data_IF_538364953390
#
_entry.id   IF_538364953390
#
_cell.length_a   1.000
_cell.length_b   1.000
_cell.length_c   1.000
_cell.angle_alpha   90.00
_cell.angle_beta   90.00
_cell.angle_gamma   90.00
#
_symmetry.space_group_name_H-M   'P 1'
#
loop_
_entity.id
_entity.type
_entity.pdbx_description
1 polymer ?
#
# COMPACT_ATOMS: atom_id res chain seq x y z
N UNK A 1 40.27 -12.58 36.32
CA UNK A 1 41.32 -12.84 37.16
C UNK A 1 40.90 -11.10 37.62
N UNK A 2 40.92 -10.92 38.96
CA UNK A 2 41.84 -9.73 39.93
C UNK A 2 41.12 -8.30 39.43
N UNK A 3 40.20 -8.31 40.47
CA UNK A 3 39.77 -7.03 41.70
C UNK A 3 39.54 -5.78 41.13
N UNK A 4 38.53 -5.05 41.71
CA UNK A 4 38.12 -4.76 43.07
C UNK A 4 37.30 -4.62 43.97
N UNK A 5 37.15 -4.72 45.09
CA UNK A 5 35.83 -4.24 46.04
C UNK A 5 35.58 -2.52 46.22
N UNK A 6 34.81 -1.89 46.21
CA UNK A 6 34.49 -1.15 47.38
C UNK A 6 33.05 -0.98 47.75
N UNK A 7 32.33 -0.89 48.61
CA UNK A 7 30.91 -0.22 48.56
C UNK A 7 30.51 0.66 50.09
N UNK A 8 29.75 1.17 50.11
CA UNK A 8 29.24 2.28 51.25
C UNK A 8 30.20 3.32 51.50
N UNK A 9 29.35 4.25 52.08
CA UNK A 9 28.27 4.66 52.79
C UNK A 9 28.16 6.47 52.40
N UNK A 10 26.75 6.97 53.29
CA UNK A 10 25.62 6.93 53.76
C UNK A 10 24.83 8.17 53.50
N UNK A 11 23.26 8.09 53.69
CA UNK A 11 22.97 9.18 54.43
C UNK A 11 21.22 9.11 54.08
N UNK A 12 20.37 8.68 55.04
CA UNK A 12 19.52 9.10 55.81
C UNK A 12 18.85 10.41 56.11
N UNK A 13 17.55 10.95 56.37
CA UNK A 13 16.27 10.33 56.45
C UNK A 13 15.19 11.58 56.30
N UNK A 14 13.93 11.45 57.03
CA UNK A 14 13.11 12.90 57.23
C UNK A 14 12.37 13.41 56.39
N UNK A 15 10.95 14.23 56.41
CA UNK A 15 10.09 14.01 57.05
C UNK A 15 8.82 14.27 56.25
N UNK A 16 7.25 13.78 56.50
CA UNK A 16 6.04 14.46 56.71
C UNK A 16 5.65 15.60 56.32
N UNK A 17 4.47 15.84 55.93
CA UNK A 17 3.11 15.42 55.90
C UNK A 17 2.24 16.37 55.17
N UNK A 18 1.32 15.14 55.22
CA UNK A 18 -0.51 15.65 55.35
C UNK A 18 -1.23 17.05 54.05
N UNK A 19 -2.47 16.59 53.96
CA UNK A 19 -3.46 16.67 53.63
C UNK A 19 -4.18 18.42 53.90
N UNK A 20 -4.89 18.86 53.00
CA UNK A 20 -6.41 19.03 52.89
C UNK A 20 -7.61 18.82 51.74
N UNK A 21 -8.61 18.40 52.01
CA UNK A 21 -10.24 18.85 51.58
C UNK A 21 -10.94 20.02 51.69
N UNK A 22 -11.07 20.87 51.25
CA UNK A 22 -12.45 21.25 51.19
C UNK A 22 -12.88 22.62 50.24
N UNK A 23 -14.40 22.35 49.82
CA UNK A 23 -15.62 23.00 49.85
C UNK A 23 -15.50 24.56 49.12
N UNK A 24 -16.39 24.12 47.81
CA UNK A 24 -17.86 24.97 47.85
C UNK A 24 -17.64 26.63 47.25
N UNK A 25 -18.33 27.28 46.10
CA UNK A 25 -19.29 28.38 46.26
C UNK A 25 -19.99 28.05 45.13
N UNK A 26 -21.54 27.69 44.95
CA UNK A 26 -22.40 28.17 44.22
C UNK A 26 -22.46 29.28 44.47
N UNK A 27 -22.95 30.01 43.00
CA UNK A 27 -23.47 31.62 42.36
C UNK A 27 -24.86 31.49 40.97
N UNK A 28 -26.02 30.76 41.56
CA UNK A 28 -26.88 31.13 40.59
C UNK A 28 -26.64 32.89 40.47
N UNK A 29 -27.20 33.56 39.24
CA UNK A 29 -27.91 34.67 39.15
C UNK A 29 -28.38 34.96 37.96
N UNK A 30 -29.79 34.77 37.95
CA UNK A 30 -30.21 34.86 36.35
C UNK A 30 -30.79 36.75 36.39
N UNK A 31 -30.93 36.95 35.09
CA UNK A 31 -32.27 37.72 34.43
C UNK A 31 -31.80 39.19 33.76
N UNK A 32 -32.13 39.27 32.86
CA UNK A 32 -32.84 40.50 32.11
C UNK A 32 -31.44 41.83 31.79
N UNK A 33 -31.40 42.53 30.92
CA UNK A 33 -32.73 43.01 29.74
C UNK A 33 -32.20 43.60 28.27
N UNK A 34 -33.22 43.42 27.28
CA UNK A 34 -33.22 44.38 26.45
C UNK A 34 -32.42 44.64 25.26
N UNK A 35 -32.81 44.72 24.16
CA UNK A 35 -32.42 45.55 22.86
C UNK A 35 -31.29 45.55 22.25
N UNK A 36 -30.86 45.55 20.63
CA UNK A 36 -31.94 45.30 20.17
C UNK A 36 -31.34 45.13 18.39
N UNK A 37 -32.02 44.65 17.48
CA UNK A 37 -31.64 44.58 15.91
C UNK A 37 -30.62 43.65 15.24
N UNK A 38 -31.01 43.31 14.19
CA UNK A 38 -30.37 42.60 13.28
C UNK A 38 -29.35 41.16 12.91
N UNK A 39 -30.62 40.15 12.44
CA UNK A 39 -29.97 38.70 12.32
C UNK A 39 -29.17 39.39 10.69
N UNK A 40 -28.60 38.48 10.18
CA UNK A 40 -28.50 37.34 9.59
C UNK A 40 -27.35 36.15 9.48
N UNK A 41 -27.53 35.06 9.30
CA UNK A 41 -26.87 33.76 9.55
C UNK A 41 -26.67 33.31 10.72
N UNK A 42 -26.81 31.92 11.09
CA UNK A 42 -26.39 30.88 11.91
C UNK A 42 -25.01 30.54 11.34
N UNK A 43 -24.03 30.80 12.03
CA UNK A 43 -22.73 29.97 11.95
C UNK A 43 -23.14 28.89 12.34
N UNK A 44 -22.92 27.56 11.62
CA UNK A 44 -22.83 26.33 11.96
C UNK A 44 -21.64 26.02 13.08
N UNK A 45 -21.30 25.87 14.37
CA UNK A 45 -20.54 26.19 15.54
C UNK A 45 -19.61 25.23 15.17
N UNK A 46 -18.00 25.67 15.46
CA UNK A 46 -16.72 25.25 14.86
C UNK A 46 -16.77 23.86 15.58
N UNK A 47 -17.09 22.54 15.11
CA UNK A 47 -16.05 21.20 15.15
C UNK A 47 -15.11 21.71 14.15
N UNK A 48 -14.37 22.42 14.45
CA UNK A 48 -13.13 22.85 14.10
C UNK A 48 -12.07 21.76 14.43
N UNK A 49 -12.55 20.34 14.14
CA UNK A 49 -11.70 18.83 14.12
C UNK A 49 -10.36 19.18 13.66
N UNK A 50 -9.45 20.03 13.53
CA UNK A 50 -8.55 20.32 13.10
C UNK A 50 -7.20 19.57 14.48
N UNK A 51 -7.55 18.85 14.85
CA UNK A 51 -6.80 17.64 15.91
C UNK A 51 -5.92 16.68 14.77
N UNK A 52 -4.75 17.40 14.71
CA UNK A 52 -3.88 16.81 13.47
C UNK A 52 -3.75 15.68 13.37
N UNK A 53 -4.52 14.61 12.69
CA UNK A 53 -4.16 13.18 12.43
C UNK A 53 -3.60 13.20 10.96
N UNK A 54 -2.83 14.16 10.46
CA UNK A 54 -1.83 13.96 9.50
C UNK A 54 -0.78 12.80 9.16
N UNK A 55 -1.37 11.84 10.54
CA UNK A 55 -0.15 10.40 10.60
C UNK A 55 -0.41 9.47 9.95
N UNK A 56 -2.25 9.16 9.07
CA UNK A 56 -2.59 8.01 8.91
C UNK A 56 -2.66 7.72 7.43
N UNK A 57 -1.99 8.41 6.81
CA UNK A 57 -2.22 8.74 5.47
C UNK A 57 -1.08 7.94 4.60
N UNK A 58 -0.05 7.42 4.93
CA UNK A 58 0.78 6.66 4.15
C UNK A 58 0.29 5.11 4.25
N UNK A 59 -0.71 4.66 4.86
CA UNK A 59 -1.17 3.25 4.84
C UNK A 59 -2.95 3.44 4.17
N UNK A 60 -2.96 4.41 3.73
CA UNK A 60 -4.46 5.03 2.55
C UNK A 60 -3.86 5.09 1.58
N UNK A 61 -4.91 4.66 0.24
CA UNK A 61 -4.89 5.03 -1.34
C UNK A 61 -5.76 6.33 -0.84
N UNK A 62 -4.92 7.53 -1.34
CA UNK A 62 -6.09 8.72 -1.33
C UNK A 62 -6.44 8.51 -3.10
N UNK A 63 -7.64 8.84 -3.63
CA UNK A 63 -8.45 8.61 -4.83
C UNK A 63 -7.81 9.57 -5.69
N UNK A 64 -7.12 10.70 -5.54
CA UNK A 64 -6.53 12.13 -5.82
C UNK A 64 -4.65 11.32 -6.34
N UNK A 65 -4.07 10.51 -5.71
CA UNK A 65 -3.00 10.39 -5.96
C UNK A 65 -1.91 9.16 -6.07
N UNK A 66 -1.86 8.72 -7.40
CA UNK A 66 -1.39 7.99 -7.91
C UNK A 66 0.03 7.42 -7.58
N UNK A 67 0.11 6.25 -6.80
CA UNK A 67 1.86 5.84 -6.18
C UNK A 67 2.52 6.13 -7.15
N UNK A 68 3.84 6.27 -6.96
CA UNK A 68 5.11 6.38 -7.66
C UNK A 68 4.83 4.94 -8.31
N UNK A 69 4.80 3.46 -8.00
CA UNK A 69 5.05 2.78 -8.43
C UNK A 69 3.97 2.09 -8.77
N UNK A 70 2.41 2.29 -9.38
CA UNK A 70 1.58 2.59 -10.22
C UNK A 70 2.30 3.29 -12.00
N UNK A 71 2.79 4.16 -11.65
CA UNK A 71 3.88 5.23 -12.83
C UNK A 71 4.79 4.49 -13.42
N UNK A 72 5.45 3.59 -12.93
CA UNK A 72 6.91 2.48 -13.23
C UNK A 72 5.74 1.27 -14.22
N UNK A 73 6.07 0.69 -14.80
CA UNK A 73 5.63 -0.41 -15.72
C UNK A 73 6.51 -1.46 -15.25
N UNK A 74 5.12 -2.59 -15.21
CA UNK A 74 5.47 -4.11 -14.49
C UNK A 74 6.59 -4.52 -15.54
N UNK A 75 6.94 -5.70 -14.80
CA UNK A 75 7.91 -6.47 -15.65
C UNK A 75 7.09 -8.07 -16.50
N UNK A 76 7.35 -8.64 -17.07
CA UNK A 76 6.38 -9.65 -17.49
C UNK A 76 6.33 -10.62 -16.18
N UNK A 77 7.48 -11.15 -15.39
CA UNK A 77 7.07 -11.47 -14.23
C UNK A 77 6.23 -11.20 -12.97
N UNK A 78 6.37 -9.80 -13.14
CA UNK A 78 5.09 -9.23 -12.02
C UNK A 78 3.60 -9.48 -12.24
N UNK A 79 3.44 -9.00 -14.00
CA UNK A 79 2.18 -8.98 -14.58
C UNK A 79 1.44 -10.68 -14.36
N UNK A 80 2.69 -11.71 -15.02
CA UNK A 80 2.12 -12.91 -14.83
C UNK A 80 2.14 -13.45 -13.23
N UNK A 81 3.16 -12.78 -12.12
CA UNK A 81 2.28 -13.47 -10.54
C UNK A 81 1.12 -12.57 -10.18
N UNK A 82 0.99 -11.80 -10.52
CA UNK A 82 -0.40 -10.85 -10.10
C UNK A 82 -1.48 -11.64 -10.88
N UNK A 83 -1.25 -12.06 -12.51
CA UNK A 83 -2.64 -13.10 -13.02
C UNK A 83 -2.80 -14.38 -12.24
N UNK A 84 -1.55 -15.15 -11.49
CA UNK A 84 -1.86 -15.87 -10.84
C UNK A 84 -2.46 -16.20 -9.50
N UNK A 85 -2.15 -14.95 -8.86
CA UNK A 85 -2.44 -14.79 -7.60
C UNK A 85 -4.37 -14.49 -7.69
N UNK A 86 -4.41 -13.35 -8.88
CA UNK A 86 -5.84 -13.23 -9.18
C UNK A 86 -6.45 -14.52 -9.36
N UNK A 87 -6.20 -15.26 -10.33
CA UNK A 87 -6.93 -16.47 -10.64
C UNK A 87 -7.09 -17.36 -9.63
N UNK A 88 -6.02 -17.28 -8.49
CA UNK A 88 -6.37 -18.32 -6.97
C UNK A 88 -7.20 -17.66 -6.18
N UNK A 89 -6.85 -16.81 -5.81
CA UNK A 89 -8.12 -16.00 -4.65
C UNK A 89 -9.60 -16.07 -5.44
N UNK A 90 -9.53 -16.02 -6.72
CA UNK A 90 -10.69 -15.85 -7.18
C UNK A 90 -11.15 -17.46 -7.34
N UNK A 91 -10.11 -18.39 -7.06
CA UNK A 91 -10.41 -20.06 -7.09
C UNK A 91 -11.03 -20.34 -5.47
N UNK A 92 -10.52 -19.32 -4.30
CA UNK A 92 -10.92 -19.61 -3.17
C UNK A 92 -12.07 -19.52 -2.49
N UNK A 93 -12.36 -17.89 -3.61
CA UNK A 93 -13.78 -17.31 -3.42
C UNK A 93 -14.54 -18.00 -3.56
N UNK A 94 -14.50 -19.14 -4.61
CA UNK A 94 -15.79 -19.67 -5.17
C UNK A 94 -15.58 -21.44 -4.74
N UNK A 95 -14.91 -21.71 -3.95
CA UNK A 95 -14.67 -22.94 -2.79
C UNK A 95 -15.38 -22.48 -1.70
N UNK A 96 -14.87 -20.98 -0.93
CA UNK A 96 -15.72 -20.58 -0.38
C UNK A 96 -17.53 -20.69 -0.36
N UNK A 97 -17.80 -20.16 -1.06
CA UNK A 97 -19.21 -20.29 -1.81
C UNK A 97 -19.94 -20.90 -1.31
N UNK A 98 -19.10 -22.63 -1.86
CA UNK A 98 -19.76 -23.38 -2.45
C UNK A 98 -19.86 -24.57 -1.43
N UNK A 99 -18.82 -23.98 -0.61
CA UNK A 99 -19.37 -25.04 0.93
C UNK A 99 -20.01 -24.35 2.04
N UNK A 100 -20.15 -22.61 1.81
CA UNK A 100 -21.30 -22.41 2.34
C UNK A 100 -22.40 -22.33 2.31
N UNK A 101 -22.88 -22.74 0.75
CA UNK A 101 -23.96 -22.95 0.50
C UNK A 101 -24.31 -24.36 0.79
N UNK A 102 -23.64 -25.62 0.55
CA UNK A 102 -23.52 -26.86 0.87
C UNK A 102 -23.91 -27.08 2.15
N UNK A 103 -23.38 -26.48 3.14
CA UNK A 103 -23.57 -26.83 4.89
C UNK A 103 -24.83 -26.07 5.25
N UNK A 104 -25.37 -24.87 4.62
CA UNK A 104 -26.79 -24.20 4.49
C UNK A 104 -28.05 -25.76 4.04
N UNK A 105 -27.69 -26.34 2.77
CA UNK A 105 -28.44 -27.21 2.07
C UNK A 105 -28.11 -28.61 2.71
N UNK A 106 -27.79 -28.50 3.37
CA UNK A 106 -27.58 -30.10 4.63
C UNK A 106 -27.89 -29.32 6.01
N UNK A 107 -28.30 -28.21 6.70
CA UNK A 107 -28.35 -27.56 7.73
C UNK A 107 -27.38 -28.30 8.77
N UNK A 108 -26.25 -28.39 8.04
CA UNK A 108 -24.99 -28.55 8.80
C UNK A 108 -24.18 -27.08 9.39
N UNK A 109 -23.53 -27.33 10.95
CA UNK A 109 -23.39 -25.96 11.31
C UNK A 109 -22.16 -24.88 10.61
N UNK A 110 -22.10 -23.93 10.36
CA UNK A 110 -21.27 -22.89 9.69
C UNK A 110 -20.48 -22.04 10.78
N UNK A 111 -20.00 -22.30 12.27
CA UNK A 111 -19.53 -22.27 13.30
C UNK A 111 -18.20 -21.96 12.87
N UNK A 112 -17.51 -23.12 11.99
CA UNK A 112 -15.84 -22.50 11.51
C UNK A 112 -16.34 -22.75 10.25
N UNK A 113 -16.64 -21.88 9.81
CA UNK A 113 -16.80 -22.25 8.06
C UNK A 113 -16.17 -20.51 7.54
N UNK A 114 -16.05 -19.65 9.09
CA UNK A 114 -15.42 -18.17 8.79
C UNK A 114 -13.77 -18.63 8.86
N UNK A 115 -13.59 -19.25 9.96
CA UNK A 115 -11.85 -19.38 10.67
C UNK A 115 -12.04 -19.88 8.96
N UNK A 116 -12.05 -21.23 8.18
CA UNK A 116 -12.03 -21.62 7.80
C UNK A 116 -11.47 -21.21 6.14
N UNK A 117 -12.71 -19.87 5.71
CA UNK A 117 -12.86 -19.61 4.97
C UNK A 117 -11.64 -18.11 4.63
N UNK A 118 -11.15 -17.51 6.06
CA UNK A 118 -10.47 -16.81 6.28
C UNK A 118 -8.78 -17.35 6.02
N UNK A 119 -8.49 -18.50 6.44
CA UNK A 119 -7.71 -19.30 6.59
C UNK A 119 -6.85 -19.99 5.54
N UNK A 120 -8.05 -19.71 4.47
CA UNK A 120 -7.98 -20.20 3.47
C UNK A 120 -7.58 -18.55 2.16
N UNK A 121 -7.63 -17.74 2.67
CA UNK A 121 -7.40 -16.42 2.07
C UNK A 121 -6.16 -15.89 2.80
N UNK A 122 -5.52 -16.65 3.86
CA UNK A 122 -4.30 -16.40 4.53
C UNK A 122 -3.02 -17.04 3.47
N UNK A 123 -3.51 -18.16 3.66
CA UNK A 123 -2.94 -18.92 2.82
C UNK A 123 -1.95 -18.81 1.57
N UNK A 124 -3.62 -18.20 0.77
CA UNK A 124 -3.04 -17.63 -0.57
C UNK A 124 -1.93 -16.11 -0.72
N UNK A 125 -2.58 -15.00 0.33
CA UNK A 125 -1.52 -14.12 1.01
C UNK A 125 -0.41 -14.69 1.24
N UNK A 126 -0.17 -15.77 2.33
CA UNK A 126 1.13 -15.95 2.35
C UNK A 126 2.05 -16.12 1.66
N UNK A 127 1.66 -17.16 0.63
CA UNK A 127 2.09 -17.66 -0.38
C UNK A 127 2.55 -16.71 -1.35
N UNK A 128 1.62 -15.98 -1.82
CA UNK A 128 2.15 -14.26 -2.86
C UNK A 128 2.94 -13.23 -2.63
N UNK A 129 2.99 -13.37 -1.07
CA UNK A 129 4.00 -12.29 -0.16
C UNK A 129 5.35 -12.86 -0.13
N UNK A 130 5.02 -14.16 0.11
CA UNK A 130 6.69 -15.10 -0.16
C UNK A 130 6.88 -15.05 -1.75
N UNK A 131 6.28 -15.12 -2.70
CA UNK A 131 6.81 -14.78 -3.93
C UNK A 131 7.21 -13.28 -4.75
N UNK A 132 6.98 -12.45 -3.20
CA UNK A 132 7.47 -10.78 -3.82
C UNK A 132 6.37 -10.25 -5.12
N UNK A 133 5.44 -10.82 -4.36
CA UNK A 133 3.86 -9.94 -5.67
C UNK A 133 3.92 -8.38 -5.24
N UNK A 134 3.15 -7.75 -6.05
CA UNK A 134 3.31 -5.91 -5.78
C UNK A 134 1.45 -6.04 -5.23
N UNK A 135 1.57 -5.50 -4.13
CA UNK A 135 0.15 -5.22 -3.35
C UNK A 135 -0.32 -4.22 -4.08
N UNK A 136 0.15 -3.01 -4.11
CA UNK A 136 -0.23 -1.91 -4.92
C UNK A 136 -0.80 -1.87 -6.46
N UNK A 137 -0.48 -3.03 -7.19
CA UNK A 137 -0.68 -3.37 -8.20
C UNK A 137 -1.98 -3.55 -8.99
N UNK A 138 -2.72 -3.13 -9.74
CA UNK A 138 -4.40 -3.62 -10.38
C UNK A 138 -3.87 -4.98 -10.79
N UNK A 139 -5.46 -6.06 -10.16
CA UNK A 139 -5.48 -7.18 -10.89
C UNK A 139 -6.07 -6.98 -12.10
N UNK A 140 -5.64 -7.60 -13.66
CA UNK A 140 -6.20 -7.13 -15.15
C UNK A 140 -7.59 -7.68 -15.40
N UNK A 141 -8.66 -7.82 -13.98
CA UNK A 141 -9.91 -7.91 -14.48
C UNK A 141 -10.88 -7.42 -13.44
N UNK A 142 -10.20 -6.61 -12.53
CA UNK A 142 -10.87 -5.62 -11.63
C UNK A 142 -10.25 -4.11 -11.60
N UNK A 143 -11.08 -3.36 -11.29
CA UNK A 143 -10.20 -1.49 -11.09
C UNK A 143 -9.28 -1.66 -9.77
N UNK A 144 -9.47 -2.89 -8.93
CA UNK A 144 -9.06 -3.09 -7.64
C UNK A 144 -7.32 -3.60 -7.62
N UNK A 145 -6.35 -3.01 -6.56
CA UNK A 145 -5.37 -3.19 -6.23
C UNK A 145 -5.34 -4.69 -5.45
N UNK A 146 -4.33 -5.66 -5.43
CA UNK A 146 -4.22 -6.56 -4.53
C UNK A 146 -4.78 -6.58 -3.29
N UNK A 147 -4.50 -5.43 -2.61
CA UNK A 147 -4.50 -5.09 -1.35
C UNK A 147 -6.21 -5.32 -1.07
N UNK A 148 -6.83 -4.15 -1.84
CA UNK A 148 -7.96 -4.08 -2.05
C UNK A 148 -8.86 -5.25 -2.16
N UNK A 149 -8.77 -6.18 -2.93
CA UNK A 149 -9.09 -7.18 -3.62
C UNK A 149 -9.34 -8.12 -2.10
N UNK A 150 -8.23 -8.25 -1.48
CA UNK A 150 -7.98 -9.23 -0.38
C UNK A 150 -8.96 -8.60 0.90
N UNK A 151 -8.93 -7.40 0.89
CA UNK A 151 -10.01 -6.15 1.81
C UNK A 151 -11.37 -7.01 1.44
N UNK A 152 -11.18 -6.85 0.49
CA UNK A 152 -13.58 -6.94 -0.42
C UNK A 152 -13.22 -8.49 0.17
N UNK A 153 -12.39 -9.53 -0.25
CA UNK A 153 -12.78 -10.87 0.04
C UNK A 153 -13.33 -11.06 1.55
N UNK A 154 -12.54 -10.37 2.60
CA UNK A 154 -12.41 -10.43 4.27
C UNK A 154 -13.67 -9.76 4.34
N UNK A 155 -14.32 -8.89 4.01
CA UNK A 155 -15.99 -8.67 4.23
C UNK A 155 -16.65 -9.12 3.72
N UNK A 156 -16.41 -10.14 2.08
CA UNK A 156 -17.30 -10.65 1.63
C UNK A 156 -17.15 -12.13 2.68
N UNK A 157 -16.70 -12.42 3.01
CA UNK A 157 -16.46 -13.93 4.88
C UNK A 157 -17.33 -13.59 5.08
N UNK A 158 -17.17 -12.21 5.96
CA UNK A 158 -17.95 -11.53 7.15
C UNK A 158 -19.25 -11.44 7.29
N UNK A 159 -19.68 -10.79 5.96
CA UNK A 159 -20.92 -10.62 5.52
C UNK A 159 -21.65 -11.72 5.43
N UNK A 160 -21.44 -13.04 4.65
CA UNK A 160 -21.52 -13.96 4.97
C UNK A 160 -22.40 -14.92 5.79
N UNK A 161 -21.66 -14.06 7.02
CA UNK A 161 -21.88 -15.21 8.02
C UNK A 161 -23.03 -14.27 8.93
N UNK A 162 -23.23 -13.26 8.67
CA UNK A 162 -23.58 -12.44 9.68
C UNK A 162 -25.20 -11.77 9.81
N UNK A 163 -25.75 -12.19 11.10
CA UNK A 163 -27.49 -11.54 10.93
C UNK A 163 -27.40 -10.40 11.33
N UNK A 164 -28.14 -9.65 10.30
CA UNK A 164 -28.14 -8.73 10.39
C UNK A 164 -29.70 -8.06 11.51
N UNK A 165 -29.12 -7.50 12.23
CA UNK A 165 -30.22 -7.15 13.53
C UNK A 165 -31.61 -6.07 13.15
N UNK A 166 -31.68 -5.49 11.96
CA UNK A 166 -32.85 -4.82 11.33
C UNK A 166 -33.36 -5.05 10.03
N UNK A 167 -34.12 -6.60 10.18
CA UNK A 167 -34.91 -6.92 9.30
C UNK A 167 -34.63 -7.39 7.76
N UNK A 168 -33.27 -6.67 7.41
CA UNK A 168 -32.76 -7.34 5.76
C UNK A 168 -31.93 -7.51 5.70
N UNK A 169 -31.39 -8.54 5.18
CA UNK A 169 -30.06 -9.34 4.75
C UNK A 169 -30.13 -8.62 3.46
N UNK A 170 -28.83 -8.06 3.06
CA UNK A 170 -28.14 -8.45 1.77
C UNK A 170 -26.77 -9.10 1.58
N UNK A 171 -27.36 -10.17 1.31
CA UNK A 171 -26.49 -11.33 1.35
C UNK A 171 -26.01 -11.17 -0.57
N UNK A 172 -24.73 -11.46 -0.88
CA UNK A 172 -23.92 -11.40 -1.95
C UNK A 172 -24.30 -12.66 -3.16
N UNK A 173 -24.62 -13.58 -1.71
CA UNK A 173 -24.99 -15.26 -2.28
C UNK A 173 -26.31 -15.30 -1.57
N UNK A 174 -27.07 -14.95 -1.83
CA UNK A 174 -29.16 -15.37 -1.54
C UNK A 174 -29.08 -16.78 -2.03
N UNK A 175 -29.69 -17.58 -1.25
CA UNK A 175 -31.13 -17.53 -1.47
C UNK A 175 -32.00 -17.18 -0.22
N UNK A 176 -33.05 -17.32 -0.12
CA UNK A 176 -34.13 -16.71 0.38
C UNK A 176 -34.30 -17.86 1.35
N UNK A 177 -34.88 -17.50 3.22
CA UNK A 177 -35.60 -18.22 3.89
C UNK A 177 -35.23 -19.60 4.29
N UNK A 178 -34.20 -19.96 5.03
CA UNK A 178 -34.70 -20.39 6.17
C UNK A 178 -33.66 -20.30 7.44
N UNK A 179 -33.91 -19.88 8.86
CA UNK A 179 -33.44 -20.56 10.01
C UNK A 179 -33.41 -20.07 10.79
N UNK A 180 -33.68 -20.36 12.54
CA UNK A 180 -33.95 -20.18 13.45
C UNK A 180 -33.14 -19.35 14.42
N UNK A 181 -33.19 -18.26 15.73
CA UNK A 181 -33.13 -16.92 16.29
C UNK A 181 -32.46 -17.83 17.13
N UNK A 182 -31.14 -18.19 16.96
CA UNK A 182 -29.63 -18.30 18.03
C UNK A 182 -28.53 -16.75 18.51
N UNK A 183 -28.98 -16.99 19.77
CA UNK A 183 -27.71 -16.19 20.48
C UNK A 183 -26.18 -16.14 19.90
N UNK A 184 -25.81 -16.09 18.71
CA UNK A 184 -24.50 -16.63 18.08
C UNK A 184 -23.66 -14.99 18.38
N UNK A 185 -22.52 -15.10 19.06
CA UNK A 185 -21.97 -14.13 18.85
C UNK A 185 -21.45 -13.97 17.48
N UNK A 186 -21.01 -12.58 17.14
CA UNK A 186 -21.14 -11.83 15.46
C UNK A 186 -19.64 -12.86 15.05
N UNK A 187 -19.67 -13.37 14.12
CA UNK A 187 -18.07 -14.08 13.70
C UNK A 187 -17.43 -12.92 13.28
N UNK A 188 -17.59 -11.74 12.95
CA UNK A 188 -16.71 -10.72 13.04
C UNK A 188 -15.99 -10.91 14.17
N UNK A 189 -16.30 -10.75 15.48
CA UNK A 189 -16.19 -10.75 16.94
C UNK A 189 -15.22 -11.59 17.78
N UNK A 190 -15.41 -12.72 17.01
CA UNK A 190 -14.63 -13.95 17.74
C UNK A 190 -13.10 -13.83 17.18
N UNK A 191 -12.27 -14.18 18.22
CA UNK A 191 -10.98 -14.42 18.68
C UNK A 191 -9.92 -14.71 17.92
N UNK A 192 -10.44 -15.86 17.02
CA UNK A 192 -9.77 -16.62 16.15
C UNK A 192 -9.50 -15.79 14.87
N UNK A 193 -11.09 -15.38 14.63
CA UNK A 193 -11.53 -14.65 13.26
C UNK A 193 -10.49 -13.11 13.47
N UNK A 194 -10.93 -12.47 14.13
CA UNK A 194 -9.81 -11.33 14.44
C UNK A 194 -8.24 -11.37 14.19
N UNK A 195 -7.96 -12.62 15.25
CA UNK A 195 -6.19 -12.99 14.75
C UNK A 195 -5.99 -13.51 13.54
N UNK A 196 -6.76 -14.16 12.50
CA UNK A 196 -6.34 -14.10 11.37
C UNK A 196 -6.45 -13.05 11.08
N UNK A 197 -7.50 -12.33 10.57
CA UNK A 197 -7.45 -10.59 10.07
C UNK A 197 -6.14 -9.79 10.64
N UNK A 198 -6.25 -9.77 11.72
CA UNK A 198 -4.64 -8.70 12.07
C UNK A 198 -3.62 -9.42 11.23
N UNK A 199 -3.53 -10.99 11.79
CA UNK A 199 -2.32 -11.52 10.64
C UNK A 199 -2.14 -10.85 9.31
N UNK A 200 -3.45 -10.99 8.59
CA UNK A 200 -3.38 -10.51 7.07
C UNK A 200 -2.96 -9.46 7.10
N UNK A 201 -3.91 -8.17 7.52
CA UNK A 201 -3.82 -6.58 7.83
C UNK A 201 -2.48 -6.52 7.86
N UNK A 202 -1.81 -6.91 8.75
CA UNK A 202 -0.52 -6.69 9.63
C UNK A 202 0.56 -7.03 8.12
N UNK A 203 0.91 -8.12 7.45
CA UNK A 203 1.30 -8.67 6.66
C UNK A 203 1.29 -7.85 4.99
N UNK A 204 -0.05 -7.44 5.08
CA UNK A 204 -0.02 -6.29 3.94
C UNK A 204 0.16 -5.23 4.08
N UNK A 205 0.29 -4.58 5.25
CA UNK A 205 0.19 -3.19 5.33
C UNK A 205 1.78 -2.59 5.67
N UNK A 206 2.58 -3.62 6.75
CA UNK A 206 3.86 -3.43 6.79
C UNK A 206 4.46 -3.95 5.89
N UNK A 207 3.99 -4.47 4.93
CA UNK A 207 4.78 -4.52 3.46
C UNK A 207 4.45 -3.26 2.34
N UNK A 208 3.95 -2.22 2.85
CA UNK A 208 3.55 -1.10 1.68
C UNK A 208 2.33 -1.26 1.28
N UNK A 209 1.76 -2.36 1.41
CA UNK A 209 0.44 -2.39 0.67
C UNK A 209 -0.54 -1.03 1.46
N UNK A 210 -1.18 -0.81 0.19
CA UNK A 210 -2.22 0.56 0.37
C UNK A 210 -3.23 0.35 0.41
N UNK A 211 -4.17 0.54 1.55
CA UNK A 211 -5.66 -0.07 1.75
C UNK A 211 -7.00 1.42 1.21
N UNK A 212 -8.55 1.02 0.37
CA UNK A 212 -9.22 2.09 0.52
C UNK A 212 -9.40 2.32 1.75
N UNK A 213 -9.68 3.65 2.13
CA UNK A 213 -10.08 3.66 4.00
C UNK A 213 -11.77 3.21 4.08
N UNK A 214 -12.20 2.78 3.37
CA UNK A 214 -14.09 2.71 3.46
C UNK A 214 -13.75 1.20 3.52
N UNK A 215 -12.68 0.76 3.10
CA UNK A 215 -12.50 -1.02 2.96
C UNK A 215 -11.34 -1.01 4.41
N UNK A 216 -10.92 -0.48 5.30
CA UNK A 216 -10.40 -0.94 6.44
C UNK A 216 -10.77 -0.59 7.55
N UNK A 217 -11.63 0.61 7.61
CA UNK A 217 -13.17 0.80 8.50
C UNK A 217 -14.43 0.54 8.17
N UNK A 218 -14.61 -0.90 7.10
CA UNK A 218 -16.07 -1.48 6.97
C UNK A 218 -16.37 -1.90 8.30
N UNK A 219 -17.85 -1.85 8.93
CA UNK A 219 -17.96 -2.19 10.22
C UNK A 219 -17.76 -3.99 10.40
N UNK A 220 -18.24 -4.36 9.36
CA UNK A 220 -16.72 -5.36 9.62
C UNK A 220 -15.87 -6.39 10.13
N UNK A 221 -14.99 -5.36 9.53
CA UNK A 221 -13.58 -5.70 9.52
C UNK A 221 -13.07 -4.66 10.87
N UNK A 222 -13.38 -3.00 10.87
CA UNK A 222 -13.42 -2.57 11.73
C UNK A 222 -13.40 -2.99 13.26
N UNK A 223 -14.20 -4.16 13.66
CA UNK A 223 -13.80 -4.79 14.88
C UNK A 223 -12.43 -5.27 15.10
N UNK A 224 -12.01 -6.15 14.19
CA UNK A 224 -10.68 -6.35 13.82
C UNK A 224 -9.51 -5.49 13.94
N UNK A 225 -9.66 -4.63 12.86
CA UNK A 225 -8.47 -3.92 12.88
C UNK A 225 -8.48 -2.39 14.35
N UNK A 226 -9.09 -2.18 14.95
CA UNK A 226 -9.57 -1.16 16.04
C UNK A 226 -9.74 -1.95 17.36
N UNK A 227 -9.30 -3.15 17.39
CA UNK A 227 -9.29 -3.92 18.50
C UNK A 227 -8.27 -3.43 19.13
N UNK A 228 -7.93 -3.61 20.67
CA UNK A 228 -6.91 -3.63 21.11
C UNK A 228 -6.04 -4.63 21.47
N UNK A 229 -4.42 -4.65 21.57
CA UNK A 229 -3.51 -5.39 21.05
C UNK A 229 -3.74 -6.07 22.70
N UNK A 230 -3.71 -7.14 23.19
CA UNK A 230 -3.44 -7.58 24.87
C UNK A 230 -3.16 -6.96 26.10
N UNK A 231 -3.98 -6.40 26.38
CA UNK A 231 -4.46 -5.64 28.11
C UNK A 231 -3.92 -4.15 27.74
N UNK A 232 -3.23 -3.88 26.36
CA UNK A 232 -2.37 -2.64 25.82
C UNK A 232 -3.54 -1.62 25.82
N UNK A 233 -2.68 -0.35 26.49
CA UNK A 233 -3.43 0.74 25.95
C UNK A 233 -3.77 1.59 24.65
N UNK A 234 -3.06 0.27 23.66
CA UNK A 234 -3.55 1.03 22.11
C UNK A 234 -4.22 0.04 21.35
N UNK A 235 -4.74 0.54 20.29
CA UNK A 235 -5.43 -0.26 19.22
C UNK A 235 -4.55 -0.83 18.16
N UNK A 236 -5.15 -1.40 17.70
CA UNK A 236 -4.08 -2.46 16.65
C UNK A 236 -4.01 -1.42 15.34
N UNK A 237 -4.47 -0.85 14.92
CA UNK A 237 -4.55 0.22 13.99
C UNK A 237 -3.19 1.47 14.08
N UNK A 238 -3.37 1.75 15.40
CA UNK A 238 -2.57 2.74 15.82
C UNK A 238 -1.35 2.20 16.29
N UNK A 239 -0.93 1.23 16.54
CA UNK A 239 0.72 0.42 16.69
C UNK A 239 0.72 0.18 14.89
N UNK A 240 -0.01 -0.24 14.27
CA UNK A 240 0.36 -0.78 12.77
C UNK A 240 0.58 0.38 12.12
N UNK A 241 0.11 1.57 12.18
CA UNK A 241 0.43 2.75 11.51
C UNK A 241 1.55 3.53 11.69
N UNK A 242 2.24 3.12 13.23
CA UNK A 242 3.29 3.83 13.76
C UNK A 242 4.36 3.08 13.23
N UNK A 243 4.15 1.74 13.14
CA UNK A 243 5.33 0.52 12.65
C UNK A 243 5.55 0.88 11.29
N UNK A 244 4.40 0.82 10.07
CA UNK A 244 4.53 1.54 9.05
C UNK A 244 5.18 2.57 8.45
N UNK A 245 5.08 3.63 9.50
CA UNK A 245 5.86 4.92 9.68
C UNK A 245 7.20 5.07 9.76
N UNK A 246 7.11 4.25 10.79
CA UNK A 246 9.29 4.23 11.00
C UNK A 246 9.60 3.24 10.03
N UNK A 247 8.69 1.65 9.36
CA UNK A 247 9.43 1.44 8.64
C UNK A 247 9.68 2.51 6.81
N UNK A 248 8.70 3.40 6.80
CA UNK A 248 9.17 4.66 5.97
C UNK A 248 9.83 5.60 6.23
N UNK A 249 10.26 5.83 7.12
CA UNK A 249 11.17 6.34 8.05
C UNK A 249 12.78 6.18 7.71
N UNK A 250 12.43 5.22 7.87
CA UNK A 250 13.68 4.40 7.73
C UNK A 250 14.22 4.51 6.28
N UNK A 251 13.29 4.31 5.50
CA UNK A 251 13.80 4.13 4.17
C UNK A 251 13.97 5.81 3.46
N UNK A 252 14.03 6.81 4.02
CA UNK A 252 13.62 8.03 3.72
C UNK A 252 15.08 8.50 4.50
N UNK A 253 15.38 8.00 5.53
CA UNK A 253 16.68 8.34 5.53
C UNK A 253 17.82 7.80 5.14
N UNK A 254 17.87 6.34 4.76
CA UNK A 254 19.16 5.60 3.96
C UNK A 254 19.01 6.61 2.97
N UNK A 255 17.90 6.71 2.37
CA UNK A 255 17.78 7.58 0.70
C UNK A 255 18.62 8.65 1.38
N UNK A 256 17.93 9.80 2.11
CA UNK A 256 19.02 10.55 2.44
C UNK A 256 20.46 10.61 2.91
N UNK A 257 20.30 9.85 3.64
CA UNK A 257 22.07 9.10 3.69
C UNK A 257 23.07 8.99 1.90
N UNK A 258 21.84 8.11 1.09
CA UNK A 258 22.75 7.99 0.12
C UNK A 258 23.00 9.34 -0.89
N UNK A 259 22.69 10.02 -0.67
CA UNK A 259 22.61 11.26 -1.42
C UNK A 259 24.39 11.81 -1.58
N UNK A 260 25.54 12.04 -2.23
CA UNK A 260 26.38 12.39 -2.25
C UNK A 260 26.83 14.19 -2.23
N UNK A 261 25.86 14.59 -2.70
CA UNK A 261 26.01 15.79 -3.67
C UNK A 261 25.11 16.26 -2.42
N UNK A 262 25.25 16.51 -0.92
CA UNK A 262 24.70 17.25 -0.04
C UNK A 262 24.89 18.45 0.26
N UNK A 263 23.62 19.46 0.23
CA UNK A 263 24.26 21.09 0.33
C UNK A 263 23.76 21.39 1.52
N UNK A 264 23.90 21.00 2.46
CA UNK A 264 23.71 21.48 3.97
C UNK A 264 22.75 22.41 4.46
N UNK A 265 23.22 23.45 3.85
CA UNK A 265 22.09 24.97 3.84
C UNK A 265 20.92 24.93 3.11
N UNK A 266 20.41 24.10 2.40
CA UNK A 266 19.85 24.15 1.19
C UNK A 266 18.42 23.17 0.83
N UNK A 267 19.06 22.22 1.22
CA UNK A 267 18.03 20.96 1.16
C UNK A 267 16.97 20.30 2.28
N UNK A 268 17.45 20.47 3.80
CA UNK A 268 16.79 20.26 5.01
C UNK A 268 15.25 20.09 4.83
N UNK A 269 14.67 21.65 4.73
CA UNK A 269 13.50 21.85 4.48
C UNK A 269 12.80 22.03 3.42
N UNK A 270 13.54 21.52 2.17
CA UNK A 270 13.21 21.53 0.41
C UNK A 270 13.04 20.24 0.10
N UNK A 271 14.06 19.27 0.31
CA UNK A 271 13.89 17.86 -0.40
C UNK A 271 12.58 17.37 -0.34
N UNK A 272 12.25 17.56 -1.60
CA UNK A 272 10.49 16.61 -2.21
C UNK A 272 11.42 15.24 -2.25
N UNK A 273 11.75 14.60 -1.31
CA UNK A 273 12.31 13.21 -1.34
C UNK A 273 10.97 12.63 -0.71
N UNK A 274 10.43 11.57 -1.72
CA UNK A 274 9.76 10.77 -1.39
C UNK A 274 10.07 9.52 -2.07
N UNK A 275 9.37 8.53 -0.44
CA UNK A 275 9.68 7.18 -0.29
C UNK A 275 8.25 6.27 -0.53
N UNK A 276 8.43 4.92 -1.33
CA UNK A 276 7.35 3.81 -1.06
C UNK A 276 7.51 2.47 -0.98
N UNK A 277 6.96 1.89 -0.40
CA UNK A 277 6.80 0.33 -0.32
C UNK A 277 6.36 -0.22 -0.91
N UNK A 278 6.40 -1.52 -1.67
CA UNK A 278 5.61 -2.45 -1.96
C UNK A 278 6.51 -4.12 -2.25
N UNK A 279 6.10 -4.81 -0.82
CA UNK A 279 6.78 -6.13 -0.57
C UNK A 279 8.33 -5.71 -0.10
N UNK A 280 8.83 -6.64 -1.41
CA UNK A 280 10.06 -6.82 -1.91
C UNK A 280 10.71 -5.61 -2.39
N UNK A 281 9.94 -4.54 -2.71
CA UNK A 281 10.18 -3.79 -4.13
C UNK A 281 9.66 -2.47 -2.84
N UNK A 282 11.26 -1.38 -3.24
CA UNK A 282 10.76 0.03 -3.07
C UNK A 282 11.35 1.38 -3.92
N UNK A 283 10.44 2.17 -4.11
CA UNK A 283 10.86 3.46 -4.83
C UNK A 283 11.23 4.47 -4.05
N UNK A 284 12.26 5.37 -4.22
CA UNK A 284 12.79 6.70 -4.39
C UNK A 284 12.87 7.46 -5.01
N UNK A 285 12.16 8.78 -5.10
CA UNK A 285 12.10 9.80 -5.90
C UNK A 285 13.04 10.97 -5.28
N UNK A 286 14.08 11.33 -6.20
CA UNK A 286 15.44 11.89 -5.88
C UNK A 286 15.29 13.44 -6.36
N UNK A 287 15.48 14.58 -5.49
CA UNK A 287 15.81 15.74 -6.88
C UNK A 287 16.49 15.69 -7.71
N UNK A 288 16.48 16.32 -8.87
CA UNK A 288 16.06 16.52 -10.20
C UNK A 288 18.07 16.00 -10.81
N UNK A 289 18.88 16.87 -9.39
CA UNK A 289 20.91 16.68 -9.71
C UNK A 289 21.02 15.83 -8.85
N UNK A 290 20.49 14.72 -8.28
CA UNK A 290 20.72 14.19 -6.89
C UNK A 290 21.99 12.84 -7.98
N UNK A 291 23.20 13.00 -7.11
CA UNK A 291 24.30 11.82 -7.29
C UNK A 291 23.82 10.69 -6.18
N UNK A 292 23.31 10.18 -6.25
CA UNK A 292 23.24 8.91 -5.49
C UNK A 292 24.04 7.53 -5.01
N UNK A 293 24.38 6.99 -3.75
CA UNK A 293 25.22 5.87 -4.05
C UNK A 293 24.27 4.82 -2.97
N UNK A 294 24.09 3.73 -4.33
CA UNK A 294 23.10 2.77 -4.64
C UNK A 294 23.56 1.65 -3.76
N UNK A 295 24.66 1.34 -3.58
CA UNK A 295 25.42 0.52 -2.41
C UNK A 295 24.86 0.93 -1.13
N UNK A 296 24.98 2.00 -0.55
CA UNK A 296 24.57 2.36 0.66
C UNK A 296 22.79 2.21 0.78
N UNK A 297 21.97 2.24 -0.02
CA UNK A 297 20.46 1.83 -0.21
C UNK A 297 20.32 0.00 -0.19
N UNK A 298 21.05 -0.54 -1.06
CA UNK A 298 20.30 -1.71 -0.74
C UNK A 298 21.16 -2.99 0.27
N UNK A 299 22.43 -2.31 0.91
CA UNK A 299 23.46 -3.02 1.49
C UNK A 299 22.83 -2.80 3.36
N UNK A 300 21.47 -1.77 3.37
CA UNK A 300 21.48 -0.97 4.63
C UNK A 300 20.56 -2.58 5.43
N UNK A 301 21.02 -2.31 6.56
CA UNK A 301 20.49 -3.66 7.41
C UNK A 301 19.24 -3.29 7.78
N UNK A 302 18.18 -2.51 7.77
CA UNK A 302 16.94 -2.18 8.32
C UNK A 302 16.73 -2.40 7.03
N UNK A 303 17.05 -2.01 5.53
CA UNK A 303 15.93 -2.56 4.08
C UNK A 303 16.36 -3.98 3.89
N UNK A 304 17.22 -5.09 4.82
CA UNK A 304 17.66 -6.42 4.47
C UNK A 304 16.75 -7.07 5.31
N UNK A 305 16.56 -6.49 6.61
CA UNK A 305 15.11 -7.06 7.21
C UNK A 305 13.90 -6.61 6.91
N UNK A 306 13.77 -5.80 6.25
CA UNK A 306 12.14 -5.68 5.80
C UNK A 306 12.90 -6.29 4.09
N UNK A 307 13.28 -7.36 4.09
CA UNK A 307 13.71 -8.18 2.61
C UNK A 307 13.13 -7.24 1.64
N UNK A 308 13.84 -5.98 1.45
CA UNK A 308 13.77 -5.07 0.37
C UNK A 308 14.74 -5.23 -0.71
N UNK A 309 14.85 -5.75 -1.54
CA UNK A 309 15.68 -6.54 -2.95
C UNK A 309 15.58 -5.93 -4.09
N UNK A 310 14.44 -4.89 -4.51
CA UNK A 310 14.43 -4.05 -6.11
C UNK A 310 14.38 -2.66 -5.66
N UNK A 311 15.30 -2.33 -5.64
CA UNK A 311 15.07 -0.82 -5.60
C UNK A 311 14.61 0.07 -7.16
N UNK A 312 13.87 0.75 -7.22
CA UNK A 312 13.58 2.07 -8.22
C UNK A 312 13.88 3.13 -7.52
N UNK A 313 14.84 3.72 -8.65
CA UNK A 313 15.18 4.95 -8.13
C UNK A 313 15.06 6.10 -9.12
N UNK A 314 14.31 6.63 -9.14
CA UNK A 314 13.69 7.96 -9.53
C UNK A 314 14.66 9.14 -9.82
N UNK A 315 15.74 9.73 -10.60
CA UNK A 315 16.65 10.55 -10.33
C UNK A 315 16.07 11.61 -11.38
N UNK A 316 15.11 12.90 -10.87
CA UNK A 316 14.42 13.62 -12.11
C UNK A 316 13.42 12.97 -13.17
N UNK A 317 13.73 12.57 -14.02
CA UNK A 317 13.17 12.07 -15.32
C UNK A 317 13.64 10.74 -15.60
N UNK A 318 14.96 10.74 -15.13
CA UNK A 318 15.63 9.23 -15.49
C UNK A 318 14.95 8.29 -14.10
N UNK A 319 14.61 7.00 -14.66
CA UNK A 319 14.08 5.69 -13.52
C UNK A 319 14.91 4.99 -13.84
N UNK A 320 15.34 4.28 -12.95
CA UNK A 320 16.51 2.97 -12.52
C UNK A 320 16.09 2.07 -11.89
N UNK A 321 15.52 0.76 -12.57
CA UNK A 321 15.27 -0.33 -11.63
C UNK A 321 16.90 -1.71 -11.19
N UNK A 322 16.59 -1.78 -9.78
CA UNK A 322 18.64 -2.20 -9.60
C UNK A 322 18.15 -3.30 -8.85
N UNK A 323 18.35 -4.10 -8.85
CA UNK A 323 18.39 -5.99 -7.85
C UNK A 323 19.55 -6.01 -6.77
N UNK A 324 19.15 -6.38 -5.51
CA UNK A 324 20.44 -6.88 -5.12
C UNK A 324 20.45 -8.16 -4.56
N UNK A 325 21.29 -9.11 -4.61
CA UNK A 325 21.16 -10.31 -4.57
C UNK A 325 22.81 -10.66 -3.98
N UNK A 326 22.49 -11.33 -2.92
CA UNK A 326 24.42 -11.53 -1.86
C UNK A 326 25.22 -10.65 -2.01
N UNK A 327 24.42 -9.23 -1.78
CA UNK A 327 25.46 -7.93 -1.98
C UNK A 327 25.60 -7.25 -3.28
N UNK A 328 26.21 -8.79 -4.62
CA UNK A 328 25.88 -8.07 -5.59
C UNK A 328 25.20 -7.03 -6.23
N UNK A 329 24.70 -6.43 -7.18
CA UNK A 329 23.79 -5.44 -7.74
C UNK A 329 23.56 -5.84 -9.42
N UNK A 330 22.71 -5.63 -9.94
CA UNK A 330 21.88 -6.22 -10.97
C UNK A 330 21.35 -4.74 -11.36
N UNK A 331 21.62 -3.67 -11.94
CA UNK A 331 21.02 -2.86 -13.02
C UNK A 331 20.21 -3.50 -14.16
N UNK A 332 18.76 -3.44 -14.01
CA UNK A 332 17.87 -4.54 -14.45
C UNK A 332 16.81 -3.28 -15.69
N UNK A 333 17.02 -2.14 -15.49
CA UNK A 333 16.14 -1.27 -16.34
C UNK A 333 16.67 -0.01 -16.36
N UNK A 334 16.26 1.13 -16.73
CA UNK A 334 16.53 2.80 -17.57
C UNK A 334 15.60 2.99 -18.51
N UNK A 335 14.54 3.77 -17.65
CA UNK A 335 13.50 4.65 -18.44
C UNK A 335 13.54 5.91 -18.76
N UNK A 336 12.63 6.46 -19.24
CA UNK A 336 12.57 7.81 -19.57
C UNK A 336 13.82 8.37 -20.08
N UNK A 337 14.99 8.73 -19.17
CA UNK A 337 16.06 9.35 -19.94
C UNK A 337 17.68 7.98 -18.98
N UNK A 338 18.40 8.32 -19.83
CA UNK A 338 19.92 7.80 -19.31
C UNK A 338 20.69 8.70 -18.17
N UNK A 339 21.06 7.53 -17.56
CA UNK A 339 21.93 7.49 -16.45
C UNK A 339 23.21 7.27 -16.68
N UNK A 340 24.61 7.95 -15.86
CA UNK A 340 25.76 7.47 -15.79
C UNK A 340 26.41 7.26 -14.09
N UNK A 341 26.32 5.72 -14.31
CA UNK A 341 26.75 5.29 -13.34
C UNK A 341 28.36 5.53 -13.29
N UNK A 342 29.03 6.00 -11.74
CA UNK A 342 30.24 6.49 -11.74
C UNK A 342 31.26 5.65 -10.92
N UNK A 343 32.74 5.28 -10.72
CA UNK A 343 33.32 4.59 -10.16
C UNK A 343 34.33 5.50 -9.48
N UNK A 344 35.01 5.64 -8.19
CA UNK A 344 35.43 6.20 -7.81
C UNK A 344 37.09 5.46 -7.49
N UNK A 345 38.37 5.84 -7.90
CA UNK A 345 39.12 5.02 -7.76
C UNK A 345 40.23 6.14 -7.49
N UNK A 346 41.45 5.64 -6.64
CA UNK A 346 42.38 6.67 -6.27
C UNK A 346 43.08 7.44 -7.62
N UNK A 347 43.10 6.67 -8.78
CA UNK A 347 43.97 7.64 -10.14
C UNK A 347 42.97 8.51 -10.82
N UNK A 348 41.53 7.73 -10.94
CA UNK A 348 40.63 8.21 -12.05
C UNK A 348 38.99 7.58 -11.86
N UNK A 349 38.22 8.74 -12.05
CA UNK A 349 36.90 8.22 -12.25
C UNK A 349 36.43 7.37 -13.61
N UNK A 350 35.89 6.31 -12.99
CA UNK A 350 35.60 5.21 -14.25
C UNK A 350 34.01 5.90 -14.65
N UNK A 351 32.87 6.20 -15.49
CA UNK A 351 32.35 6.44 -16.15
C UNK A 351 31.53 5.74 -17.00
N UNK A 352 30.14 5.17 -16.77
CA UNK A 352 29.59 4.13 -17.36
C UNK A 352 28.29 4.81 -17.73
N UNK A 353 27.78 4.95 -19.31
CA UNK A 353 26.64 5.98 -19.19
C UNK A 353 25.31 4.70 -20.07
N UNK A 354 24.24 4.72 -19.62
CA UNK A 354 23.37 3.44 -19.98
C UNK A 354 22.83 4.65 -20.11
N UNK A 355 21.93 4.62 -21.62
CA UNK A 355 20.82 5.13 -22.56
C UNK A 355 19.84 4.40 -23.10
N UNK A 356 18.84 4.73 -22.43
CA UNK A 356 17.87 3.78 -23.17
C UNK A 356 17.42 3.91 -24.69
N UNK A 357 17.42 2.99 -25.79
CA UNK A 357 17.17 3.15 -26.89
C UNK A 357 15.26 3.32 -26.91
N UNK A 358 15.23 4.73 -27.81
CA UNK A 358 14.10 4.53 -28.28
C UNK A 358 13.45 3.50 -29.01
N UNK A 359 12.18 3.15 -28.61
CA UNK A 359 11.60 2.03 -29.82
C UNK A 359 12.23 0.78 -29.70
N UNK A 360 13.25 0.27 -28.24
CA UNK A 360 13.89 -0.87 -29.08
C UNK A 360 13.64 -1.34 -27.02
N UNK A 361 13.92 -2.63 -26.73
CA UNK A 361 14.31 -3.18 -25.12
C UNK A 361 16.12 -2.99 -25.05
N UNK A 362 16.78 -2.57 -25.96
CA UNK A 362 17.88 -2.43 -25.67
C UNK A 362 17.90 -1.37 -24.84
N UNK A 363 19.14 -1.13 -23.56
CA UNK A 363 19.87 -0.25 -23.38
C UNK A 363 21.16 0.16 -23.68
N UNK A 364 21.77 1.36 -24.36
CA UNK A 364 22.90 1.06 -24.65
C UNK A 364 24.00 1.66 -23.67
N UNK A 365 25.23 0.84 -23.60
CA UNK A 365 26.14 0.99 -22.79
C UNK A 365 27.40 1.93 -23.52
N UNK A 366 27.60 3.10 -22.98
CA UNK A 366 29.00 3.51 -23.16
C UNK A 366 29.62 3.89 -21.98
N UNK A 367 31.23 3.65 -22.28
CA UNK A 367 32.61 3.56 -21.53
C UNK A 367 33.07 4.79 -22.35
N UNK A 368 33.02 5.82 -21.13
CA UNK A 368 34.24 6.95 -22.09
C UNK A 368 35.39 7.35 -22.00
N UNK A 369 36.04 5.70 -21.02
CA UNK A 369 37.37 5.98 -21.17
C UNK A 369 37.86 4.47 -21.16
N UNK A 370 38.29 3.27 -22.19
CA UNK A 370 38.87 1.68 -22.33
C UNK A 370 40.45 1.80 -22.32
N UNK A 371 40.90 1.65 -20.95
CA UNK A 371 41.92 0.86 -20.81
C UNK A 371 41.77 -0.40 -19.86
N UNK A 372 42.79 -1.23 -19.92
CA UNK A 372 43.22 -2.14 -19.56
C UNK A 372 42.86 -2.43 -17.81
N UNK A 373 43.41 -1.32 -16.71
CA UNK A 373 43.05 -0.97 -15.53
C UNK A 373 41.90 -0.95 -15.57
N UNK A 374 41.09 0.21 -16.00
CA UNK A 374 39.47 0.16 -16.51
C UNK A 374 39.08 -1.11 -16.29
N UNK A 375 38.81 -1.99 -17.64
CA UNK A 375 38.22 -3.59 -17.24
C UNK A 375 38.97 -4.37 -16.10
N UNK A 376 40.31 -4.17 -15.85
CA UNK A 376 39.98 -5.48 -14.31
C UNK A 376 39.55 -4.53 -12.91
N UNK A 377 39.50 -3.09 -13.02
CA UNK A 377 38.71 -2.50 -12.00
C UNK A 377 37.26 -3.18 -12.11
N UNK A 378 36.66 -3.13 -13.43
CA UNK A 378 35.36 -3.62 -13.68
C UNK A 378 34.59 -4.64 -13.32
N UNK A 379 36.13 -6.01 -13.71
CA UNK A 379 35.56 -7.43 -13.33
C UNK A 379 35.58 -7.77 -11.59
N UNK A 380 36.06 -6.54 -10.82
CA UNK A 380 35.73 -6.52 -8.99
C UNK A 380 34.60 -6.03 -8.91
N UNK A 381 33.70 -5.23 -9.76
CA UNK A 381 33.17 -4.11 -9.04
C UNK A 381 31.67 -4.69 -8.52
N UNK A 382 31.40 -5.94 -8.17
CA UNK A 382 30.02 -6.70 -8.13
C UNK A 382 29.10 -6.38 -8.95
N UNK A 383 28.82 -5.81 -9.79
CA UNK A 383 27.87 -5.04 -10.60
C UNK A 383 27.64 -6.27 -11.86
N UNK A 384 26.38 -6.30 -12.20
CA UNK A 384 26.08 -6.72 -13.72
C UNK A 384 24.81 -5.65 -14.18
N UNK A 385 24.74 -5.65 -15.34
CA UNK A 385 23.60 -5.27 -16.75
C UNK A 385 22.74 -6.12 -17.06
N UNK A 386 21.15 -5.85 -16.58
CA UNK A 386 20.73 -7.17 -17.49
C UNK A 386 21.35 -8.38 -17.25
N UNK A 387 22.07 -8.65 -16.11
CA UNK A 387 22.26 -10.27 -15.85
C UNK A 387 23.86 -10.50 -16.50
N UNK A 388 24.12 -10.17 -17.78
CA UNK A 388 25.48 -9.58 -18.40
C UNK A 388 26.40 -8.79 -17.07
N UNK A 389 27.93 -9.32 -17.38
CA UNK A 389 28.98 -8.80 -16.58
C UNK A 389 29.31 -6.89 -16.90
N UNK A 390 29.38 -6.58 -16.33
CA UNK A 390 29.95 -5.26 -16.74
C UNK A 390 30.41 -5.35 -18.28
N UNK A 391 31.50 -6.28 -18.10
CA UNK A 391 32.66 -6.02 -19.51
C UNK A 391 32.16 -6.58 -20.43
N UNK A 392 31.26 -7.56 -20.50
CA UNK A 392 30.04 -8.60 -21.71
C UNK A 392 29.26 -7.46 -21.76
N UNK A 393 28.85 -6.58 -21.41
CA UNK A 393 27.81 -5.54 -21.72
C UNK A 393 28.48 -4.34 -22.07
N UNK A 394 29.57 -4.15 -22.07
CA UNK A 394 30.38 -2.84 -22.63
C UNK A 394 30.90 -3.44 -24.01
N UNK A 395 31.25 -4.69 -24.24
CA UNK A 395 31.94 -5.38 -25.58
C UNK A 395 30.50 -5.04 -26.11
N UNK A 396 29.18 -5.54 -25.99
CA UNK A 396 28.14 -5.91 -26.75
C UNK A 396 27.37 -3.97 -27.05
N UNK A 397 28.06 -3.31 -26.18
CA UNK A 397 27.72 -2.19 -26.22
C UNK A 397 25.94 -1.74 -25.89
N UNK A 398 25.66 -3.25 -25.22
CA UNK A 398 23.90 -3.17 -24.55
C UNK A 398 23.69 -4.27 -23.76
N UNK A 399 22.75 -4.11 -23.63
CA UNK A 399 21.76 -5.07 -22.76
C UNK A 399 20.05 -5.20 -22.47
N UNK A 400 19.56 -6.44 -22.66
CA UNK A 400 17.99 -6.22 -22.39
C UNK A 400 17.63 -5.59 -21.50
N UNK A 401 16.32 -4.92 -21.60
CA UNK A 401 15.66 -4.67 -20.67
C UNK A 401 14.40 -5.78 -20.01
N UNK A 402 14.34 -5.29 -19.01
CA UNK A 402 13.75 -6.63 -18.06
C UNK A 402 12.35 -6.49 -18.38
N UNK A 403 11.82 -6.40 -19.69
CA UNK A 403 10.63 -5.89 -19.75
C UNK A 403 10.60 -5.69 -21.46
N UNK A 404 9.90 -6.64 -22.26
CA UNK A 404 9.80 -6.78 -23.96
C UNK A 404 8.74 -5.33 -24.16
N UNK A 405 9.34 -4.18 -24.40
CA UNK A 405 8.25 -3.54 -25.14
C UNK A 405 7.88 -4.03 -26.62
N UNK A 406 7.15 -4.69 -26.58
CA UNK A 406 6.29 -4.97 -28.13
C UNK A 406 6.17 -3.71 -28.61
N UNK A 407 6.89 -3.50 -29.72
CA UNK A 407 7.01 -2.35 -30.48
C UNK A 407 5.89 -1.65 -31.25
N UNK A 408 4.43 -1.76 -30.78
CA UNK A 408 3.44 -2.38 -31.62
C UNK A 408 2.14 -1.33 -30.92
N UNK A 409 2.73 -0.84 -29.48
CA UNK A 409 1.73 0.18 -28.48
C UNK A 409 2.33 2.10 -28.16
N UNK A 410 3.51 2.45 -29.62
CA UNK A 410 3.50 3.68 -29.42
C UNK A 410 2.79 4.34 -30.75
N UNK A 411 1.89 4.22 -30.38
CA UNK A 411 0.65 5.45 -31.10
C UNK A 411 0.17 5.89 -29.93
N UNK A 412 0.30 6.88 -29.07
CA UNK A 412 -1.09 7.95 -28.29
C UNK A 412 -1.97 8.03 -29.07
N UNK A 413 -3.40 7.55 -28.56
CA UNK A 413 -4.80 7.89 -29.08
C UNK A 413 -4.27 9.93 -28.82
N UNK A 414 -4.34 10.53 -29.99
CA UNK A 414 -4.83 11.92 -29.36
C UNK A 414 -5.91 12.22 -28.54
N UNK A 415 -5.18 12.85 -27.61
CA UNK A 415 -6.44 13.64 -26.76
C UNK A 415 -7.75 14.82 -27.39
N UNK A 416 -8.62 14.47 -28.05
CA UNK A 416 -9.57 14.70 -28.79
C UNK A 416 -11.19 14.22 -28.48
N UNK A 417 -11.85 14.24 -27.62
CA UNK A 417 -13.70 14.36 -27.38
C UNK A 417 -13.76 12.86 -27.64
N UNK A 418 -13.74 11.60 -27.21
CA UNK A 418 -15.10 11.22 -27.00
C UNK A 418 -15.65 10.60 -25.23
N UNK A 419 -16.80 11.17 -25.26
CA UNK A 419 -17.64 10.76 -24.07
C UNK A 419 -18.41 9.32 -24.10
N UNK A 420 -17.75 8.94 -23.16
CA UNK A 420 -18.62 7.29 -23.02
C UNK A 420 -19.93 7.14 -23.21
N UNK A 421 -20.73 6.87 -23.99
CA UNK A 421 -22.62 7.32 -24.27
C UNK A 421 -22.85 6.12 -23.36
N UNK A 422 -23.03 6.85 -22.32
CA UNK A 422 -24.37 5.91 -21.11
C UNK A 422 -24.97 4.58 -21.69
N UNK A 423 -24.71 3.18 -21.12
CA UNK A 423 -25.23 1.91 -21.29
C UNK A 423 -26.79 2.44 -20.26
N UNK A 424 -27.89 2.82 -20.74
CA UNK A 424 -29.02 3.39 -20.62
C UNK A 424 -30.12 2.98 -21.40
N UNK A 425 -30.75 1.37 -21.90
CA UNK A 425 -31.80 0.85 -22.64
C UNK A 425 -31.59 0.26 -22.62
N UNK A 426 -32.72 -0.49 -21.37
CA UNK A 426 -33.51 -1.91 -21.58
C UNK A 426 -34.27 -1.90 -20.37
N UNK A 427 -35.20 -1.11 -20.18
CA UNK A 427 -36.06 -1.60 -18.40
C UNK A 427 -37.05 -0.20 -19.35
N UNK A 428 -38.09 -0.58 -20.01
CA UNK A 428 -39.24 -0.49 -20.24
C UNK A 428 -40.63 -1.74 -19.21
N UNK A 429 -40.75 -0.95 -18.42
CA UNK A 429 -42.18 -1.69 -17.41
C UNK A 429 -43.27 -1.54 -18.07
N UNK A 430 -44.16 -2.87 -18.28
CA UNK A 430 -45.64 -2.29 -18.49
C UNK A 430 -46.00 -1.36 -16.93
N UNK A 431 -46.53 -0.70 -17.77
CA UNK A 431 -47.11 0.40 -16.57
C UNK A 431 -48.19 1.28 -17.28
N UNK A 432 -49.63 0.83 -17.08
CA UNK A 432 -50.97 1.74 -17.74
C UNK A 432 -50.76 3.26 -17.56
N UNK A 433 -51.60 3.79 -18.78
CA UNK A 433 -52.03 5.04 -18.34
C UNK A 433 -53.47 5.16 -19.90
N UNK A 434 -54.60 5.02 -18.50
CA UNK A 434 -55.94 5.04 -18.84
C UNK A 434 -56.32 6.32 -19.72
N UNK A 435 -57.49 6.72 -20.20
CA UNK A 435 -58.25 7.79 -20.28
C UNK A 435 -57.42 8.85 -21.91
N UNK A 436 -57.40 9.26 -22.98
CA UNK A 436 -58.99 9.42 -23.21
C UNK A 436 -58.99 9.23 -24.89
N UNK A 437 -60.00 8.56 -25.44
CA UNK A 437 -60.40 8.74 -26.73
C UNK A 437 -61.89 8.89 -27.01
N UNK A 438 -62.17 10.46 -27.43
CA UNK A 438 -63.51 10.87 -28.07
C UNK A 438 -63.26 10.34 -29.02
N UNK A 439 -64.50 9.79 -29.52
CA UNK A 439 -64.51 8.83 -30.47
C UNK A 439 -65.27 10.33 -31.32
N UNK A 440 -65.03 10.84 -32.92
CA UNK A 440 -66.08 11.12 -33.50
C UNK A 440 -66.10 10.83 -35.11
N UNK A 441 -67.36 10.84 -35.46
CA UNK A 441 -67.77 10.02 -36.64
C UNK A 441 -67.52 10.47 -38.16
N UNK A 442 -67.77 9.93 -38.83
CA UNK A 442 -67.61 10.36 -40.29
C UNK A 442 -66.32 9.66 -41.52
N UNK A 443 -66.57 8.63 -42.45
CA UNK A 443 -68.01 7.95 -43.31
C UNK A 443 -67.67 7.12 -43.76
N UNK A 444 -68.85 6.48 -43.97
CA UNK A 444 -68.89 4.79 -44.88
C UNK A 444 -69.91 3.71 -44.57
#
# INVERSE_FOLDING_TARGET
MEFSRSDLSNKTDEHESDNRLQNSSDHDSDDSSADGNQTPYTEPSDWDSNLSCSSDYSCFLEESSFSMLQEIPLTENEECLIGEFCKEIKGKIKENEREYKTKISKQESIENWTEGALERIKSVVDKYLGKGIKLNSRCNSSEETVVNLIFNEIVGVLESTTNTTSGGRSSRFDPIDLLDYSKDEDEATKDENISIIQSIVRDLLLKGGRVKRHLFHHDRIGHATTAFVDNSSLQFDEHLFAECKEIENDLKNVAYESIVNKNEQAQKDKLELKVEIDNECFCIKYPQDSTVEVAKILSNEKNKGLNLRVGILQIGKSIVRVESYNGKRNYLDVLKQGVTLSFDSEAEKISIHLNPKENSNEIEVKLDESSEEVFEKLKKSGLSLGGKSVLEAIQDGNFERNRNIATSVIEQPNAATNTPQSYLENIFLNGHNDRTKRIDSRHG
#
